data_IF_572504838944
#
_entry.id   IF_572504838944
#
_cell.length_a   1.000
_cell.length_b   1.000
_cell.length_c   1.000
_cell.angle_alpha   90.00
_cell.angle_beta   90.00
_cell.angle_gamma   90.00
#
_symmetry.space_group_name_H-M   'P 1'
#
loop_
_entity.id
_entity.type
_entity.pdbx_description
1 polymer ?
#
# COMPACT_ATOMS: atom_id res chain seq x y z
N UNK A 1 -2.81 -9.05 -13.93
CA UNK A 1 -2.23 -9.34 -12.12
C UNK A 1 -4.15 -8.07 -11.37
N UNK A 2 -3.79 -6.83 -11.76
CA UNK A 2 -4.49 -5.84 -11.22
C UNK A 2 -6.09 -5.74 -12.01
N UNK A 3 -6.52 -6.67 -13.13
CA UNK A 3 -7.78 -6.54 -13.48
C UNK A 3 -8.21 -7.59 -12.47
N UNK A 4 -7.82 -8.96 -12.28
CA UNK A 4 -8.17 -9.58 -11.55
C UNK A 4 -8.22 -9.79 -10.55
N UNK A 5 -7.53 -8.34 -9.46
CA UNK A 5 -7.80 -8.32 -8.34
C UNK A 5 -8.89 -6.83 -8.16
N UNK A 6 -9.38 -6.41 -9.38
CA UNK A 6 -11.01 -5.65 -9.22
C UNK A 6 -11.96 -6.03 -9.24
N UNK A 7 -11.90 -7.13 -9.90
CA UNK A 7 -12.88 -8.42 -10.15
C UNK A 7 -13.02 -9.56 -8.62
N UNK A 8 -12.07 -9.71 -8.29
CA UNK A 8 -12.14 -10.24 -7.17
C UNK A 8 -12.76 -9.28 -5.77
N UNK A 9 -12.21 -8.29 -5.66
CA UNK A 9 -12.79 -7.29 -4.37
C UNK A 9 -14.04 -6.90 -4.94
N UNK A 10 -14.59 -6.32 -6.14
CA UNK A 10 -15.84 -6.35 -6.84
C UNK A 10 -17.31 -7.94 -6.27
N UNK A 11 -16.13 -8.65 -6.81
CA UNK A 11 -17.34 -10.42 -6.51
C UNK A 11 -17.28 -10.70 -4.97
N UNK A 12 -16.36 -9.93 -4.16
CA UNK A 12 -16.44 -10.48 -2.68
C UNK A 12 -17.42 -9.22 -2.13
N UNK A 13 -17.37 -8.55 -2.37
CA UNK A 13 -18.17 -7.24 -2.20
C UNK A 13 -19.86 -7.83 -2.38
N UNK A 14 -19.73 -7.99 -2.95
CA UNK A 14 -21.30 -8.56 -4.10
C UNK A 14 -21.64 -9.65 -2.91
N UNK A 15 -20.96 -10.48 -2.79
CA UNK A 15 -21.13 -12.24 -2.06
C UNK A 15 -21.23 -11.56 -0.48
N UNK A 16 -20.68 -10.49 0.26
CA UNK A 16 -21.12 -9.98 1.04
C UNK A 16 -22.23 -9.24 1.48
N UNK A 17 -22.54 -8.65 0.17
CA UNK A 17 -24.01 -7.82 0.34
C UNK A 17 -25.07 -8.69 0.17
N UNK A 18 -25.07 -9.85 -0.68
CA UNK A 18 -25.76 -10.96 -0.26
C UNK A 18 -25.92 -11.82 0.70
N UNK A 19 -24.95 -11.70 1.43
CA UNK A 19 -25.22 -12.81 2.39
C UNK A 19 -25.42 -12.26 3.97
N UNK A 20 -25.15 -10.73 3.87
CA UNK A 20 -25.46 -10.03 5.29
C UNK A 20 -26.05 -8.84 4.54
N UNK A 21 -27.30 -8.30 3.98
CA UNK A 21 -28.02 -6.92 3.97
C UNK A 21 -28.05 -6.46 5.06
N UNK A 22 -27.49 -6.66 5.99
CA UNK A 22 -27.19 -5.39 7.58
C UNK A 22 -26.22 -4.93 7.34
N UNK A 23 -25.14 -5.20 6.93
CA UNK A 23 -23.63 -5.17 6.77
C UNK A 23 -23.59 -3.34 5.47
N UNK A 24 -24.83 -3.89 4.98
CA UNK A 24 -25.03 -2.82 3.56
C UNK A 24 -25.12 -1.28 4.49
N UNK A 25 -25.87 -1.37 5.85
CA UNK A 25 -25.50 0.17 6.21
C UNK A 25 -24.30 0.73 6.64
N UNK A 26 -23.51 0.00 6.78
CA UNK A 26 -21.65 0.15 7.59
C UNK A 26 -21.02 0.59 6.07
N UNK A 27 -21.57 0.06 5.03
CA UNK A 27 -20.50 0.43 3.82
C UNK A 27 -20.47 1.69 3.27
N UNK A 28 -21.56 2.86 3.07
CA UNK A 28 -21.34 4.12 3.17
C UNK A 28 -20.54 4.81 4.36
N UNK A 29 -20.10 4.51 5.05
CA UNK A 29 -19.71 5.37 6.18
C UNK A 29 -17.95 5.36 5.96
N UNK A 30 -17.85 3.66 5.90
CA UNK A 30 -16.74 3.31 5.27
C UNK A 30 -16.41 3.31 3.83
N UNK A 31 -16.85 3.76 3.18
CA UNK A 31 -16.17 3.67 1.74
C UNK A 31 -16.48 5.35 1.43
N UNK A 32 -16.82 6.45 2.20
CA UNK A 32 -16.35 7.59 2.59
C UNK A 32 -15.16 7.69 3.15
N UNK A 33 -14.53 6.96 4.49
CA UNK A 33 -13.07 6.86 4.88
C UNK A 33 -12.18 6.52 3.68
N UNK A 34 -12.52 5.57 3.13
CA UNK A 34 -12.41 4.76 1.68
C UNK A 34 -11.61 5.85 1.00
N UNK A 35 -12.44 6.02 0.48
CA UNK A 35 -12.55 7.64 -0.44
C UNK A 35 -11.35 9.07 -0.37
N UNK A 36 -11.02 9.15 0.91
CA UNK A 36 -10.28 10.17 1.48
C UNK A 36 -8.70 9.29 1.42
N UNK A 37 -9.00 8.55 2.21
CA UNK A 37 -7.71 7.93 2.24
C UNK A 37 -7.04 7.42 1.04
N UNK A 38 -7.54 7.15 -0.06
CA UNK A 38 -6.95 6.74 -0.84
C UNK A 38 -6.89 8.05 -1.39
N UNK A 39 -7.72 8.87 -1.89
CA UNK A 39 -7.56 10.24 -2.43
C UNK A 39 -6.13 11.30 -1.77
N UNK A 40 -5.43 11.06 -0.60
CA UNK A 40 -4.88 11.44 0.21
C UNK A 40 -3.72 10.52 0.05
N UNK A 41 -3.77 9.08 -0.27
CA UNK A 41 -2.68 8.52 -0.33
C UNK A 41 -1.55 8.31 -2.04
N UNK A 42 -2.81 8.84 -3.05
CA UNK A 42 -2.68 8.60 -4.45
C UNK A 42 -1.49 10.11 -4.71
N UNK A 43 -2.58 11.16 -4.17
CA UNK A 43 -1.33 12.22 -4.13
C UNK A 43 -0.27 12.68 -4.23
N UNK A 44 0.49 11.93 -2.68
CA UNK A 44 1.18 11.67 -1.63
C UNK A 44 2.44 10.70 -2.41
N UNK A 45 1.92 9.64 -2.66
CA UNK A 45 3.07 8.59 -3.54
C UNK A 45 3.22 8.67 -4.59
N UNK A 46 2.48 9.66 -5.42
CA UNK A 46 3.07 10.20 -7.10
C UNK A 46 4.41 11.11 -6.69
N UNK A 47 4.07 12.46 -5.40
CA UNK A 47 5.36 13.01 -5.26
C UNK A 47 6.20 12.17 -4.77
N UNK A 48 5.97 11.33 -3.33
CA UNK A 48 7.20 10.63 -3.52
C UNK A 48 7.97 9.74 -4.58
N UNK A 49 6.93 9.33 -5.24
CA UNK A 49 8.00 8.35 -6.41
C UNK A 49 8.55 9.07 -7.95
N UNK A 50 7.83 10.05 -7.70
CA UNK A 50 8.87 11.37 -8.57
C UNK A 50 10.13 11.86 -8.17
N UNK A 51 10.02 11.86 -6.86
CA UNK A 51 11.39 12.21 -6.01
C UNK A 51 12.51 11.25 -6.08
N UNK A 52 12.00 9.96 -5.55
CA UNK A 52 12.81 8.51 -5.27
C UNK A 52 13.37 8.73 -6.89
N UNK A 53 12.55 8.68 -7.91
CA UNK A 53 12.96 8.87 -9.69
C UNK A 53 14.18 9.49 -9.45
N UNK A 54 14.19 11.11 -9.27
CA UNK A 54 14.90 12.17 -9.31
C UNK A 54 16.24 11.86 -8.47
N UNK A 55 16.08 11.33 -7.42
CA UNK A 55 17.39 11.29 -6.85
C UNK A 55 18.18 9.85 -6.71
N UNK A 56 17.56 9.25 -7.52
CA UNK A 56 18.05 7.86 -8.02
C UNK A 56 19.42 8.23 -9.57
N UNK A 57 19.19 9.30 -10.09
CA UNK A 57 19.77 9.36 -10.80
C UNK A 57 21.57 9.82 -10.86
N UNK A 58 21.56 11.24 -9.88
CA UNK A 58 22.72 11.15 -9.45
C UNK A 58 23.91 10.43 -9.01
N UNK A 59 22.99 9.07 -8.68
CA UNK A 59 24.11 7.90 -7.72
C UNK A 59 24.84 7.43 -9.14
N UNK A 60 23.39 7.16 -10.03
CA UNK A 60 24.05 5.97 -11.05
C UNK A 60 25.11 7.17 -11.90
N UNK A 61 25.09 8.46 -12.06
CA UNK A 61 26.27 9.40 -13.09
C UNK A 61 27.18 9.25 -12.18
N UNK A 62 27.58 10.14 -10.82
CA UNK A 62 28.60 9.65 -9.91
C UNK A 62 29.39 8.29 -10.34
N UNK A 63 28.83 7.27 -10.39
CA UNK A 63 29.25 5.93 -10.61
C UNK A 63 30.20 5.89 -11.76
N UNK A 64 29.34 5.87 -12.68
CA UNK A 64 29.54 5.90 -13.99
C UNK A 64 31.28 6.86 -14.21
N UNK A 65 31.07 8.34 -13.91
CA UNK A 65 32.36 9.32 -13.81
C UNK A 65 33.53 8.69 -13.10
N UNK A 66 33.04 8.29 -11.66
CA UNK A 66 33.71 7.21 -11.23
C UNK A 66 34.99 5.98 -11.74
N UNK A 67 34.02 5.34 -12.59
CA UNK A 67 34.49 4.36 -13.31
C UNK A 67 35.55 4.69 -14.43
N UNK A 68 34.98 5.91 -15.12
CA UNK A 68 35.76 5.75 -16.53
C UNK A 68 37.28 7.02 -15.68
N UNK A 69 36.82 7.75 -14.97
CA UNK A 69 38.07 8.55 -14.08
C UNK A 69 39.18 7.77 -12.82
N UNK A 70 39.09 6.53 -12.91
CA UNK A 70 39.17 5.89 -11.71
C UNK A 70 41.25 5.74 -11.81
N UNK A 71 41.51 5.90 -12.60
CA UNK A 71 43.17 5.93 -12.96
C UNK A 71 43.86 7.46 -12.36
N UNK A 72 42.79 8.30 -12.51
CA UNK A 72 42.82 9.92 -12.03
C UNK A 72 42.98 9.89 -10.96
N UNK A 73 41.71 9.44 -10.06
CA UNK A 73 41.64 9.81 -8.99
C UNK A 73 42.57 8.99 -7.62
N UNK A 74 43.08 7.73 -8.72
CA UNK A 74 44.09 6.56 -7.44
C UNK A 74 45.09 7.32 -7.96
N UNK A 75 45.70 8.25 -8.72
CA UNK A 75 46.88 8.61 -9.38
C UNK A 75 47.12 10.26 -8.27
N UNK A 76 46.06 11.06 -7.76
CA UNK A 76 45.85 12.08 -7.25
C UNK A 76 45.74 12.11 -5.35
N UNK A 77 45.12 10.77 -5.33
CA UNK A 77 45.41 10.28 -3.95
C UNK A 77 43.89 10.57 -3.22
N UNK A 78 42.73 10.60 -3.79
CA UNK A 78 41.33 11.53 -3.55
C UNK A 78 40.36 10.95 -3.62
N UNK A 79 40.52 9.71 -2.88
CA UNK A 79 39.64 8.64 -3.21
C UNK A 79 38.18 8.73 -2.02
N UNK A 80 39.38 8.79 -0.48
CA UNK A 80 38.33 9.69 0.43
C UNK A 80 37.29 11.03 0.25
N UNK A 81 37.34 11.67 -0.72
CA UNK A 81 36.34 12.44 -1.26
C UNK A 81 35.21 11.91 -2.18
N UNK A 82 35.92 10.90 -2.88
CA UNK A 82 34.86 10.68 -3.52
C UNK A 82 33.83 9.55 -3.15
N UNK A 83 34.55 8.88 -2.06
CA UNK A 83 33.22 7.82 -1.17
C UNK A 83 32.37 9.22 -0.10
N UNK A 84 32.89 9.76 0.31
CA UNK A 84 32.67 10.55 1.01
C UNK A 84 31.58 11.14 0.07
N UNK A 85 30.89 12.08 -1.17
CA UNK A 85 30.55 12.25 -2.34
C UNK A 85 29.78 11.20 -2.64
N UNK A 86 29.56 10.23 -2.36
CA UNK A 86 28.70 9.06 -2.73
C UNK A 86 27.69 8.40 -1.81
N UNK A 87 28.48 8.30 -0.65
CA UNK A 87 27.50 8.42 0.56
C UNK A 87 26.52 9.87 0.99
N UNK A 88 26.84 10.71 0.60
CA UNK A 88 25.82 11.69 0.66
C UNK A 88 25.15 11.67 -0.39
N UNK A 89 24.84 11.18 -1.79
CA UNK A 89 24.21 10.92 -2.79
C UNK A 89 23.29 9.95 -2.54
N UNK A 90 23.62 8.85 -2.12
CA UNK A 90 23.15 7.95 -1.50
C UNK A 90 21.90 7.79 -0.75
N UNK A 91 22.56 8.45 0.20
CA UNK A 91 21.50 8.94 2.14
C UNK A 91 20.87 9.95 1.10
N UNK A 92 20.41 11.23 0.27
CA UNK A 92 20.08 11.28 -0.36
C UNK A 92 18.89 10.69 -1.01
N UNK A 93 19.24 10.09 -1.61
CA UNK A 93 18.43 8.78 -2.60
C UNK A 93 17.55 8.33 -0.93
N UNK A 94 18.30 7.31 -0.48
CA UNK A 94 17.65 6.74 1.12
C UNK A 94 16.60 7.80 1.59
N UNK A 95 16.68 8.90 2.16
CA UNK A 95 16.34 10.23 2.16
C UNK A 95 14.59 10.19 1.56
N UNK A 96 14.79 9.97 0.49
CA UNK A 96 13.49 10.07 -0.63
C UNK A 96 12.55 9.14 -0.96
N UNK A 97 13.71 7.71 -0.84
CA UNK A 97 12.82 6.01 -1.10
C UNK A 97 12.48 5.56 0.72
N UNK A 98 12.81 5.98 1.85
CA UNK A 98 12.32 5.69 2.74
C UNK A 98 10.32 5.98 3.09
N UNK A 99 10.26 7.20 3.04
CA UNK A 99 8.64 7.68 3.14
C UNK A 99 7.74 7.20 2.41
N UNK A 100 8.34 6.32 0.95
CA UNK A 100 7.60 5.61 -0.20
C UNK A 100 7.23 4.52 0.90
N UNK A 101 7.74 3.56 1.19
CA UNK A 101 7.77 2.48 2.05
C UNK A 101 6.94 2.65 3.29
N UNK A 102 7.27 3.89 3.87
CA UNK A 102 6.33 4.23 5.33
C UNK A 102 4.66 4.29 4.42
N UNK A 103 4.49 5.27 3.63
CA UNK A 103 3.39 5.04 2.96
C UNK A 103 2.74 4.13 2.65
N UNK A 104 3.27 3.10 2.31
CA UNK A 104 3.29 2.05 1.81
C UNK A 104 2.81 1.05 2.57
N UNK A 105 3.01 0.94 3.97
CA UNK A 105 3.01 0.72 4.83
C UNK A 105 1.74 1.64 6.29
N UNK A 106 1.43 2.84 5.86
CA UNK A 106 0.47 3.19 6.55
C UNK A 106 -1.09 3.04 5.73
N UNK A 107 -0.68 3.02 4.29
CA UNK A 107 -1.90 2.80 3.70
C UNK A 107 -2.34 1.45 4.70
N UNK A 108 -1.47 0.27 4.30
CA UNK A 108 -1.95 -1.17 4.66
C UNK A 108 -2.54 -1.06 6.13
N UNK A 109 -2.31 -0.56 6.88
CA UNK A 109 -2.58 -0.18 8.74
C UNK A 109 -4.27 0.13 8.21
N UNK A 110 -4.49 1.15 7.40
CA UNK A 110 -5.43 1.82 7.73
C UNK A 110 -6.78 0.82 6.80
N UNK A 111 -6.18 0.19 5.94
CA UNK A 111 -7.10 -0.90 5.58
C UNK A 111 -7.45 -1.95 5.82
N UNK A 112 -6.24 -2.41 6.43
CA UNK A 112 -7.15 -3.43 7.78
C UNK A 112 -7.50 -3.27 8.97
N UNK A 113 -7.63 -2.05 9.22
CA UNK A 113 -8.29 -1.22 10.25
C UNK A 113 -9.66 -1.67 10.04
N UNK A 114 -10.35 -0.86 8.48
CA UNK A 114 -11.55 -0.83 7.98
C UNK A 114 -11.65 -2.39 7.68
N UNK A 115 -10.97 -2.85 7.32
CA UNK A 115 -10.90 -4.03 7.12
C UNK A 115 -11.88 -5.27 8.79
N UNK A 116 -11.32 -5.04 9.71
CA UNK A 116 -10.99 -5.64 11.25
C UNK A 116 -12.83 -4.77 11.71
N UNK A 117 -12.73 -3.70 11.00
CA UNK A 117 -14.21 -3.09 12.10
C UNK A 117 -15.14 -3.47 11.13
N UNK A 118 -15.30 -4.11 9.35
CA UNK A 118 -16.18 -5.05 8.87
C UNK A 118 -16.65 -6.13 9.64
N UNK A 119 -15.53 -6.95 10.14
CA UNK A 119 -15.17 -8.23 10.92
C UNK A 119 -16.00 -8.35 12.04
N UNK A 120 -15.91 -6.99 12.33
CA UNK A 120 -16.25 -6.44 13.90
C UNK A 120 -17.82 -6.79 14.33
N UNK A 121 -18.18 -5.75 12.64
CA UNK A 121 -19.62 -5.28 12.83
C UNK A 121 -20.50 -7.01 12.05
N UNK A 122 -19.75 -7.74 11.36
CA UNK A 122 -20.53 -8.54 11.26
C UNK A 122 -20.66 -9.88 11.95
N UNK A 123 -19.49 -10.04 12.70
CA UNK A 123 -19.76 -10.88 14.26
C UNK A 123 -20.96 -10.72 15.48
N UNK A 124 -20.68 -9.25 15.09
CA UNK A 124 -22.18 -8.42 16.28
C UNK A 124 -23.58 -8.44 15.41
N UNK A 125 -23.64 -8.35 14.24
CA UNK A 125 -24.78 -9.04 13.65
C UNK A 125 -25.65 -10.35 13.88
N UNK A 126 -24.11 -11.36 13.37
CA UNK A 126 -24.15 -12.71 13.59
C UNK A 126 -24.65 -13.36 14.73
N UNK A 127 -24.22 -12.64 15.80
CA UNK A 127 -24.27 -13.05 17.50
C UNK A 127 -26.09 -12.70 17.40
N UNK A 128 -26.44 -10.81 17.11
CA UNK A 128 -27.97 -10.27 16.95
C UNK A 128 -28.89 -11.09 16.43
N UNK A 129 -28.36 -11.88 15.65
CA UNK A 129 -29.60 -12.85 13.86
C UNK A 129 -29.46 -14.02 14.40
N UNK A 130 -28.90 -15.00 15.28
CA UNK A 130 -28.32 -16.18 16.01
C UNK A 130 -29.92 -16.95 15.37
N UNK A 131 -31.21 -16.83 15.37
CA UNK A 131 -32.29 -17.29 15.04
C UNK A 131 -33.05 -17.15 13.85
N UNK A 132 -32.36 -15.74 12.56
CA UNK A 132 -32.73 -15.69 11.61
C UNK A 132 -31.77 -15.95 10.15
N UNK A 133 -30.07 -16.41 10.60
CA UNK A 133 -29.37 -16.62 9.99
C UNK A 133 -28.62 -17.84 10.12
N UNK A 134 -28.40 -18.60 8.77
CA UNK A 134 -27.45 -19.97 9.02
C UNK A 134 -26.39 -19.85 9.18
N UNK A 135 -25.56 -20.54 10.20
CA UNK A 135 -24.16 -20.57 10.46
C UNK A 135 -23.20 -20.29 9.73
N UNK A 136 -23.66 -21.18 8.35
CA UNK A 136 -22.90 -21.75 7.19
C UNK A 136 -22.31 -19.90 6.47
N UNK A 137 -23.88 -19.15 6.02
CA UNK A 137 -23.83 -18.07 5.70
C UNK A 137 -23.14 -17.30 6.02
N UNK A 138 -22.64 -17.00 7.53
CA UNK A 138 -22.36 -15.73 8.06
C UNK A 138 -20.35 -16.28 8.40
N UNK A 139 -20.22 -17.76 8.57
CA UNK A 139 -18.83 -18.17 7.57
C UNK A 139 -18.33 -17.66 6.93
N UNK A 140 -18.64 -18.09 5.69
CA UNK A 140 -19.07 -17.52 4.38
C UNK A 140 -18.54 -16.10 4.00
N UNK A 141 -19.64 -14.91 4.68
CA UNK A 141 -19.13 -14.01 4.73
C UNK A 141 -18.10 -12.92 5.70
N UNK A 142 -17.77 -14.01 6.67
CA UNK A 142 -16.45 -13.10 7.30
C UNK A 142 -15.03 -13.73 6.11
N UNK A 143 -15.50 -14.94 6.12
CA UNK A 143 -14.12 -15.17 5.26
C UNK A 143 -14.08 -14.18 3.95
N UNK A 144 -14.96 -14.08 3.45
CA UNK A 144 -15.19 -13.47 2.48
C UNK A 144 -14.39 -11.58 2.81
N UNK A 145 -14.70 -11.58 4.03
CA UNK A 145 -14.60 -10.03 4.50
C UNK A 145 -12.91 -10.16 4.80
N UNK A 146 -12.42 -11.17 5.28
CA UNK A 146 -11.07 -11.18 5.45
C UNK A 146 -9.98 -11.19 3.76
N UNK A 147 -10.55 -12.11 3.22
CA UNK A 147 -10.04 -11.72 2.14
C UNK A 147 -10.31 -10.50 1.35
N UNK A 148 -10.91 -9.74 1.51
CA UNK A 148 -11.04 -8.60 0.31
C UNK A 148 -10.17 -7.85 1.14
N UNK A 149 -9.79 -7.74 2.55
CA UNK A 149 -8.94 -7.04 3.48
C UNK A 149 -7.10 -7.08 2.67
N UNK A 150 -7.33 -8.18 2.30
CA UNK A 150 -5.47 -8.73 1.61
C UNK A 150 -5.30 -8.37 0.07
N UNK A 151 -6.48 -8.21 -0.47
CA UNK A 151 -6.50 -8.03 -1.60
C UNK A 151 -6.95 -6.33 -2.40
N UNK A 152 -7.76 -5.74 -1.15
CA UNK A 152 -7.86 -4.27 -1.44
C UNK A 152 -6.52 -3.33 -1.52
N UNK A 153 -5.42 -4.08 -0.09
CA UNK A 153 -4.16 -3.56 -0.12
C UNK A 153 -3.09 -3.76 -1.38
N UNK A 154 -3.29 -4.84 -2.01
CA UNK A 154 -2.57 -5.76 -3.35
C UNK A 154 -3.33 -4.72 -4.39
N UNK A 155 -4.57 -3.81 -4.42
CA UNK A 155 -4.82 -3.37 -5.24
C UNK A 155 -4.77 -1.68 -5.82
N UNK A 156 -4.49 -1.57 -4.46
CA UNK A 156 -4.15 0.34 -4.29
C UNK A 156 -2.46 0.46 -3.91
N UNK A 157 -1.69 -0.64 -4.03
CA UNK A 157 -0.13 -0.46 -4.00
C UNK A 157 -0.11 -0.71 -5.79
N UNK A 158 -0.94 -1.72 -6.57
CA UNK A 158 -0.68 -1.58 -7.92
C UNK A 158 -1.38 -0.54 -8.91
N UNK A 159 -2.16 0.31 -8.50
CA UNK A 159 -2.79 1.30 -9.18
C UNK A 159 -1.53 2.56 -8.88
N UNK A 160 -0.55 2.68 -7.91
CA UNK A 160 0.38 3.74 -8.10
C UNK A 160 1.40 2.96 -8.61
#
# INVERSE_FOLDING_TARGET
MFMGSMFNVVGSCVVILIATPLVAIIIPPLGILYFFVQRFYVASSRQLKRLESVSRSPVYTHFNETLLGTSVIRAFGEQERFIRESDGRVDHNQKAYYPSIVANRWLAVRLEFVGNCIVMFAALFAVMARESLSPGIMGLSISYALQVSNVCVCVSVSVC
#
